data_IF_627146634296
#
_entry.id   IF_627146634296
#
_cell.length_a   1.000
_cell.length_b   1.000
_cell.length_c   1.000
_cell.angle_alpha   90.00
_cell.angle_beta   90.00
_cell.angle_gamma   90.00
#
_symmetry.space_group_name_H-M   'P 1'
#
loop_
_entity.id
_entity.type
_entity.pdbx_description
1 polymer ?
#
# COMPACT_ATOMS: atom_id res chain seq x y z
N UNK A 1 -39.17 -19.99 21.21
CA UNK A 1 -38.91 -19.02 20.25
C UNK A 1 -38.41 -17.37 21.26
N UNK A 2 -36.70 -17.68 20.91
CA UNK A 2 -35.94 -16.50 21.69
C UNK A 2 -36.33 -15.27 21.01
N UNK A 3 -37.31 -14.08 21.39
CA UNK A 3 -37.53 -13.00 21.07
C UNK A 3 -35.65 -12.29 21.15
N UNK A 4 -35.04 -12.07 19.65
CA UNK A 4 -34.01 -11.50 19.64
C UNK A 4 -34.03 -10.22 19.48
N UNK A 5 -34.53 -9.64 20.39
CA UNK A 5 -34.73 -8.05 20.70
C UNK A 5 -34.05 -7.96 21.56
N UNK A 6 -32.62 -7.21 21.85
CA UNK A 6 -32.33 -6.30 22.16
C UNK A 6 -30.61 -6.58 21.96
N UNK A 7 -30.51 -5.77 20.87
CA UNK A 7 -29.01 -5.10 20.38
C UNK A 7 -29.49 -3.44 20.42
N UNK A 8 -29.38 -3.26 21.53
CA UNK A 8 -28.91 -1.73 21.61
C UNK A 8 -27.89 -1.38 20.23
N UNK A 9 -28.18 -1.11 19.32
CA UNK A 9 -27.15 -0.68 18.01
C UNK A 9 -27.15 1.01 18.92
N UNK A 10 -26.11 0.98 19.82
CA UNK A 10 -25.24 2.02 20.18
C UNK A 10 -24.61 2.68 18.94
N UNK A 11 -25.11 3.56 18.67
CA UNK A 11 -24.60 5.06 18.46
C UNK A 11 -23.37 5.32 18.22
N UNK A 12 -22.96 4.12 17.01
CA UNK A 12 -21.71 3.51 15.87
C UNK A 12 -21.51 5.11 15.42
N UNK A 13 -22.79 5.95 14.95
CA UNK A 13 -22.53 7.05 14.21
C UNK A 13 -22.65 8.18 15.20
N UNK A 14 -22.16 8.30 16.37
CA UNK A 14 -21.96 9.56 17.11
C UNK A 14 -20.46 9.65 17.74
N UNK A 15 -19.78 8.58 17.48
CA UNK A 15 -18.23 8.73 17.45
C UNK A 15 -17.48 9.16 16.09
N UNK A 16 -18.19 9.41 15.15
CA UNK A 16 -17.79 9.22 13.81
C UNK A 16 -18.47 10.95 13.25
N UNK A 17 -17.18 11.82 13.44
CA UNK A 17 -16.59 13.03 13.15
C UNK A 17 -16.85 12.97 11.71
N UNK A 18 -17.99 13.79 10.62
CA UNK A 18 -18.14 14.20 9.46
C UNK A 18 -16.37 14.67 9.28
N UNK A 19 -15.66 13.25 8.60
CA UNK A 19 -14.76 13.86 8.00
C UNK A 19 -15.36 14.28 6.23
N UNK A 20 -15.09 15.20 5.97
CA UNK A 20 -15.19 16.06 4.46
C UNK A 20 -15.33 14.76 3.19
N UNK A 21 -15.72 14.70 2.54
CA UNK A 21 -16.21 13.71 1.72
C UNK A 21 -14.73 13.10 1.04
N UNK A 22 -13.38 12.75 1.45
CA UNK A 22 -12.08 12.37 0.72
C UNK A 22 -12.15 11.07 1.29
N UNK A 23 -12.78 10.06 0.52
CA UNK A 23 -13.21 8.83 0.38
C UNK A 23 -12.11 7.89 1.22
N UNK A 24 -13.08 7.64 2.58
CA UNK A 24 -11.69 6.53 3.64
C UNK A 24 -10.85 5.28 2.88
N UNK A 25 -11.59 4.80 1.98
CA UNK A 25 -11.08 3.92 1.40
C UNK A 25 -9.86 4.52 0.26
N UNK A 26 -10.28 5.74 -0.37
CA UNK A 26 -8.99 5.98 -1.47
C UNK A 26 -7.88 6.54 -0.16
N UNK A 27 -8.10 7.17 1.37
CA UNK A 27 -7.01 7.16 1.81
C UNK A 27 -6.17 6.25 2.42
N UNK A 28 -7.33 5.00 2.81
CA UNK A 28 -5.96 3.72 3.25
C UNK A 28 -5.59 3.22 1.46
N UNK A 29 -6.34 3.65 0.35
CA UNK A 29 -5.52 2.53 -0.78
C UNK A 29 -4.12 3.61 -0.80
N UNK A 30 -3.92 5.13 -0.29
CA UNK A 30 -3.04 5.74 -0.87
C UNK A 30 -1.82 5.62 0.59
N UNK A 31 -2.56 5.02 1.55
CA UNK A 31 -1.60 4.59 2.62
C UNK A 31 -0.66 3.58 2.82
N UNK A 32 -1.53 2.47 1.82
CA UNK A 32 -1.20 1.31 1.30
C UNK A 32 -0.14 1.05 0.50
N UNK A 33 -0.14 2.09 -0.64
CA UNK A 33 0.83 1.96 -1.77
C UNK A 33 2.09 2.98 -1.56
N UNK A 34 1.88 4.04 -0.47
CA UNK A 34 2.59 5.14 -0.38
C UNK A 34 3.86 4.33 0.86
N UNK A 35 3.48 3.50 2.08
CA UNK A 35 4.13 2.35 2.83
C UNK A 35 4.72 1.67 1.91
N UNK A 36 4.46 0.64 0.81
CA UNK A 36 5.06 0.29 -0.16
C UNK A 36 6.39 0.59 -0.62
N UNK A 37 6.18 2.23 -1.54
CA UNK A 37 6.90 2.90 -1.90
C UNK A 37 8.07 3.55 -0.82
N UNK A 38 7.68 3.76 0.33
CA UNK A 38 9.09 3.72 1.26
C UNK A 38 9.60 2.51 1.40
N UNK A 39 8.74 1.09 1.86
CA UNK A 39 9.24 0.33 2.05
C UNK A 39 10.48 -0.41 1.23
N UNK A 40 10.12 -0.34 -0.09
CA UNK A 40 11.23 -0.25 -1.34
C UNK A 40 12.32 0.78 -1.18
N UNK A 41 11.83 2.07 -1.36
CA UNK A 41 12.57 2.82 -1.55
C UNK A 41 13.80 3.69 -0.45
N UNK A 42 13.34 2.97 1.09
CA UNK A 42 14.09 3.55 1.81
C UNK A 42 15.43 3.42 1.77
N UNK A 43 16.79 4.11 1.88
CA UNK A 43 18.23 4.07 2.11
C UNK A 43 18.53 3.58 3.11
N UNK A 44 18.02 2.77 3.95
CA UNK A 44 18.50 2.58 5.44
C UNK A 44 19.55 1.58 5.26
N UNK A 45 20.56 1.88 5.79
CA UNK A 45 21.29 1.14 6.62
C UNK A 45 21.41 -0.07 7.55
N UNK A 46 20.04 -0.22 7.87
CA UNK A 46 19.61 -1.17 8.79
C UNK A 46 19.69 -2.73 8.51
N UNK A 47 20.42 -3.37 8.02
CA UNK A 47 20.72 -5.08 7.96
C UNK A 47 20.12 -6.12 8.32
N UNK A 48 18.66 -5.54 8.85
CA UNK A 48 18.09 -6.85 9.64
C UNK A 48 17.26 -7.33 8.58
N UNK A 49 17.36 -9.01 9.02
CA UNK A 49 16.62 -9.78 8.01
C UNK A 49 15.12 -9.77 8.02
N UNK A 50 15.00 -9.12 8.56
CA UNK A 50 13.16 -8.33 8.49
C UNK A 50 12.71 -7.18 7.35
N UNK A 51 13.85 -6.60 7.88
CA UNK A 51 14.21 -4.94 6.71
C UNK A 51 14.07 -6.20 5.11
N UNK A 52 15.07 -6.62 5.26
CA UNK A 52 15.38 -7.38 3.95
C UNK A 52 13.90 -8.11 3.25
N UNK A 53 13.45 -9.15 4.03
CA UNK A 53 12.09 -9.62 3.91
C UNK A 53 11.38 -8.71 3.57
N UNK A 54 10.97 -8.01 4.29
CA UNK A 54 9.60 -6.76 3.67
C UNK A 54 10.10 -6.03 2.61
N UNK A 55 10.90 -5.40 2.46
CA UNK A 55 11.53 -5.10 0.82
C UNK A 55 11.31 -6.24 0.06
N UNK A 56 11.72 -7.45 0.20
CA UNK A 56 11.46 -8.39 -1.48
C UNK A 56 9.61 -8.65 -1.30
N UNK A 57 9.34 -8.80 -0.28
CA UNK A 57 7.51 -8.90 -0.05
C UNK A 57 7.00 -7.63 -1.22
N UNK A 58 7.28 -6.48 -0.78
CA UNK A 58 6.77 -5.44 -1.39
C UNK A 58 7.09 -4.90 -2.36
N UNK A 59 8.41 -5.00 -3.06
CA UNK A 59 8.87 -5.32 -4.56
C UNK A 59 8.05 -6.57 -4.95
N UNK A 60 8.09 -7.74 -4.86
CA UNK A 60 7.02 -9.06 -5.31
C UNK A 60 5.76 -8.63 -5.94
N UNK A 61 5.27 -7.70 -4.55
CA UNK A 61 3.51 -6.96 -4.75
C UNK A 61 3.43 -5.62 -5.76
N UNK A 62 4.25 -5.28 -6.03
CA UNK A 62 4.71 -4.38 -6.99
C UNK A 62 4.61 -4.84 -8.54
N UNK A 63 5.58 -5.56 -8.64
CA UNK A 63 5.77 -6.73 -10.11
C UNK A 63 5.05 -7.74 -10.10
N UNK A 64 4.09 -8.11 -8.96
CA UNK A 64 2.59 -8.39 -9.59
C UNK A 64 2.17 -8.41 -10.63
N UNK A 65 1.20 -9.48 -11.76
CA UNK A 65 0.09 -8.51 -12.35
C UNK A 65 -1.36 -9.62 -11.89
N UNK A 66 -1.44 -9.74 -10.67
CA UNK A 66 -2.17 -10.27 -9.95
C UNK A 66 -3.50 -8.92 -10.18
N UNK A 67 -4.58 -9.27 -10.44
CA UNK A 67 -5.54 -8.18 -10.37
C UNK A 67 -7.03 -8.85 -9.45
N UNK A 68 -7.16 -9.90 -9.29
CA UNK A 68 -7.70 -10.60 -8.44
C UNK A 68 -8.43 -10.13 -7.11
N UNK A 69 -6.82 -9.20 -6.37
CA UNK A 69 -7.37 -9.30 -4.89
C UNK A 69 -8.07 -7.79 -5.08
N UNK A 70 -8.49 -6.67 -4.05
CA UNK A 70 -9.15 -5.51 -3.69
C UNK A 70 -7.28 -4.79 -3.42
N UNK A 71 -6.43 -4.99 -3.03
CA UNK A 71 -5.36 -4.51 -2.61
C UNK A 71 -4.04 -5.10 -3.09
N UNK A 72 -4.26 -5.39 -4.30
CA UNK A 72 -3.54 -5.41 -5.69
C UNK A 72 -2.92 -4.96 -5.71
N UNK A 73 -1.53 -4.50 -6.23
CA UNK A 73 -1.00 -2.92 -6.81
C UNK A 73 -1.48 -2.63 -8.27
N UNK A 74 -2.47 -3.49 -9.43
CA UNK A 74 -3.26 -3.27 -10.10
C UNK A 74 -4.68 -2.55 -9.66
N UNK A 75 -4.95 -2.63 -8.36
CA UNK A 75 -6.08 -2.05 -8.71
C UNK A 75 -6.14 -1.31 -7.43
N UNK A 76 -5.12 -0.78 -6.05
CA UNK A 76 -4.66 0.37 -6.04
C UNK A 76 -4.80 0.79 -7.19
N UNK A 77 -3.77 1.07 -7.90
CA UNK A 77 -3.32 1.88 -9.13
C UNK A 77 -4.32 2.32 -9.92
N UNK A 78 -5.29 1.52 -10.20
CA UNK A 78 -6.68 2.17 -10.91
C UNK A 78 -7.89 2.71 -10.09
N UNK A 79 -8.27 2.65 -8.79
CA UNK A 79 -8.69 3.41 -8.19
C UNK A 79 -8.11 4.50 -7.16
N UNK A 80 -6.29 4.72 -7.62
CA UNK A 80 -6.01 5.86 -7.41
C UNK A 80 -5.96 6.79 -9.05
N UNK A 81 -6.23 6.29 -9.91
CA UNK A 81 -6.06 7.01 -11.49
C UNK A 81 -4.35 7.28 -11.76
N UNK A 82 -3.57 5.75 -11.09
CA UNK A 82 -2.37 6.06 -11.48
C UNK A 82 -1.74 4.93 -12.54
N UNK A 83 -0.88 5.07 -13.32
CA UNK A 83 -0.58 4.48 -14.41
C UNK A 83 0.27 3.28 -13.55
N UNK A 84 -0.42 1.80 -13.42
CA UNK A 84 0.78 1.46 -12.65
C UNK A 84 2.01 0.60 -13.41
N UNK A 85 2.06 0.65 -14.77
CA UNK A 85 3.17 0.40 -15.34
C UNK A 85 4.29 1.29 -15.36
N UNK A 86 3.75 2.59 -15.71
CA UNK A 86 4.72 3.86 -15.21
C UNK A 86 5.34 4.50 -14.04
N UNK A 87 4.45 3.69 -13.17
CA UNK A 87 4.91 3.82 -11.64
C UNK A 87 5.69 2.64 -11.48
N UNK A 88 5.86 1.27 -11.58
CA UNK A 88 6.93 0.69 -12.20
C UNK A 88 7.96 0.28 -12.96
N UNK A 89 8.08 0.81 -13.98
CA UNK A 89 9.41 1.38 -14.59
C UNK A 89 9.84 2.58 -14.21
N UNK A 90 9.41 3.52 -13.09
CA UNK A 90 10.13 4.86 -12.54
C UNK A 90 10.66 3.58 -11.31
N UNK A 91 9.91 3.15 -10.09
CA UNK A 91 10.43 2.72 -9.29
C UNK A 91 11.77 1.70 -9.25
N UNK A 92 11.73 0.97 -9.98
CA UNK A 92 12.45 -0.10 -10.64
C UNK A 92 13.63 0.42 -11.37
N UNK A 93 13.38 1.69 -12.43
CA UNK A 93 14.70 1.88 -12.65
C UNK A 93 15.29 3.00 -11.55
N UNK A 94 14.37 3.79 -10.67
CA UNK A 94 15.61 4.36 -9.42
C UNK A 94 16.06 2.91 -8.34
N UNK A 95 15.64 2.06 -8.30
CA UNK A 95 16.72 1.05 -8.06
C UNK A 95 17.78 0.72 -8.61
N UNK A 96 17.47 0.68 -9.87
CA UNK A 96 18.62 0.05 -10.56
C UNK A 96 19.63 0.88 -10.78
N UNK A 97 19.57 2.35 -10.95
CA UNK A 97 20.26 3.58 -10.58
C UNK A 97 20.98 3.34 -9.67
N UNK A 98 20.53 3.28 -8.26
CA UNK A 98 20.85 2.82 -7.18
C UNK A 98 22.06 2.01 -6.93
N UNK A 99 21.43 0.26 -7.50
CA UNK A 99 21.83 -0.25 -7.37
C UNK A 99 23.80 -0.24 -8.38
N UNK A 100 23.64 0.70 -9.28
CA UNK A 100 24.80 0.87 -10.33
C UNK A 100 26.07 1.77 -9.20
N UNK A 101 25.19 2.62 -8.46
CA UNK A 101 25.74 3.67 -7.77
C UNK A 101 26.63 2.93 -6.56
N UNK A 102 25.73 2.01 -6.32
CA UNK A 102 26.66 1.10 -5.02
C UNK A 102 27.90 0.27 -5.94
N UNK A 103 27.62 -0.20 -7.12
CA UNK A 103 28.97 -0.69 -7.33
C UNK A 103 30.14 0.16 -7.90
N UNK A 104 30.16 1.37 -8.16
CA UNK A 104 31.00 2.38 -8.47
C UNK A 104 31.80 2.64 -7.43
N UNK A 105 31.50 2.15 -6.19
CA UNK A 105 32.15 2.92 -5.07
C UNK A 105 32.80 1.64 -4.01
#
# INVERSE_FOLDING_TARGET
MATYDSWEFGDYEAVRKPMEPAHPERRLLRAVLTDAMATILKENRAVGRRTVKMRREALAWVVSNERSGTFSFERICEALGIHSDRLRTKVLGTLRDRARAVSDV
#
